data_IF_908253589703
#
_entry.id   IF_908253589703
#
_cell.length_a   1.000
_cell.length_b   1.000
_cell.length_c   1.000
_cell.angle_alpha   90.00
_cell.angle_beta   90.00
_cell.angle_gamma   90.00
#
_symmetry.space_group_name_H-M   'P 1'
#
loop_
_entity.id
_entity.type
_entity.pdbx_description
1 polymer ?
#
# COMPACT_ATOMS: atom_id res chain seq x y z
N UNK A 1 -18.91 -14.90 -3.28
CA UNK A 1 -17.79 -13.85 -3.26
C UNK A 1 -17.11 -14.66 -2.21
N UNK A 2 -15.58 -14.12 -1.85
CA UNK A 2 -14.71 -15.25 -0.51
C UNK A 2 -15.55 -13.72 0.25
N UNK A 3 -15.70 -14.28 1.50
CA UNK A 3 -15.63 -13.16 2.67
C UNK A 3 -14.24 -12.79 3.06
N UNK A 4 -14.17 -11.76 3.66
CA UNK A 4 -13.07 -10.71 4.25
C UNK A 4 -12.65 -11.44 5.71
N UNK A 5 -11.55 -11.09 5.93
CA UNK A 5 -11.11 -12.00 7.51
C UNK A 5 -11.28 -10.39 7.87
N UNK A 6 -11.81 -10.15 9.54
CA UNK A 6 -11.71 -9.61 10.16
C UNK A 6 -10.57 -9.58 10.93
N UNK A 7 -9.88 -8.09 11.98
CA UNK A 7 -8.73 -7.77 11.39
C UNK A 7 -8.04 -8.99 12.68
N UNK A 8 -9.25 -9.08 14.04
CA UNK A 8 -8.50 -10.41 14.95
C UNK A 8 -8.02 -11.56 14.56
N UNK A 9 -9.03 -12.28 13.20
CA UNK A 9 -8.48 -13.06 12.41
C UNK A 9 -7.32 -12.95 11.79
N UNK A 10 -6.79 -11.71 11.06
CA UNK A 10 -5.93 -11.60 10.20
C UNK A 10 -4.95 -11.81 11.57
N UNK A 11 -4.87 -11.00 12.66
CA UNK A 11 -3.67 -10.49 13.13
C UNK A 11 -3.47 -12.03 13.89
N UNK A 12 -4.17 -12.89 14.55
CA UNK A 12 -3.89 -14.33 15.05
C UNK A 12 -3.40 -15.33 13.59
N UNK A 13 -3.64 -14.81 12.56
CA UNK A 13 -2.68 -15.96 11.58
C UNK A 13 -1.45 -14.96 11.39
N UNK A 14 -0.84 -13.90 11.82
CA UNK A 14 0.53 -13.01 11.50
C UNK A 14 1.25 -12.60 12.78
N UNK A 15 0.44 -12.76 13.87
CA UNK A 15 0.95 -12.81 15.00
C UNK A 15 2.47 -13.47 15.75
N UNK A 16 2.88 -14.67 14.59
CA UNK A 16 4.08 -15.46 15.29
C UNK A 16 5.16 -14.98 14.32
N UNK A 17 4.88 -14.32 13.29
CA UNK A 17 5.94 -13.38 12.60
C UNK A 17 6.76 -12.42 13.25
N UNK A 18 7.44 -11.53 13.19
CA UNK A 18 8.52 -10.22 13.47
C UNK A 18 8.20 -9.33 12.34
N UNK A 19 7.49 -9.23 11.68
CA UNK A 19 7.51 -8.67 10.41
C UNK A 19 6.55 -8.72 9.47
N UNK A 20 5.45 -7.83 9.70
CA UNK A 20 4.32 -7.98 8.61
C UNK A 20 4.32 -7.19 7.71
N UNK A 21 4.38 -7.20 6.24
CA UNK A 21 4.65 -6.29 5.16
C UNK A 21 2.95 -6.05 4.67
N UNK A 22 2.29 -4.78 4.69
CA UNK A 22 1.18 -4.08 3.89
C UNK A 22 1.34 -3.83 3.05
N UNK A 23 0.45 -3.58 1.82
CA UNK A 23 0.32 -2.38 0.75
C UNK A 23 -0.59 -0.94 1.68
N UNK A 24 -1.66 -1.43 2.16
CA UNK A 24 -2.18 -0.58 3.04
C UNK A 24 -1.93 0.04 4.51
N UNK A 25 -1.82 1.26 4.50
CA UNK A 25 -1.17 1.94 5.99
C UNK A 25 -2.12 2.06 6.83
N UNK A 26 -3.77 1.78 6.61
CA UNK A 26 -4.73 1.90 7.57
C UNK A 26 -4.39 0.02 8.07
N UNK A 27 -4.56 -0.59 7.05
CA UNK A 27 -4.15 -2.25 7.87
C UNK A 27 -3.24 -2.53 8.56
N UNK A 28 -1.94 -1.41 8.09
CA UNK A 28 -0.69 -1.96 9.16
C UNK A 28 -0.87 -1.11 10.39
N UNK A 29 -1.21 0.11 10.33
CA UNK A 29 -1.99 0.27 11.66
C UNK A 29 -3.13 -0.38 12.56
N UNK A 30 -4.22 -0.99 11.83
CA UNK A 30 -4.84 -1.62 12.82
C UNK A 30 -4.35 -2.92 13.15
N UNK A 31 -3.19 -3.52 12.47
CA UNK A 31 -2.80 -4.81 12.95
C UNK A 31 -1.56 -4.13 13.88
N UNK A 32 -1.13 -3.16 14.46
CA UNK A 32 0.00 -2.43 15.14
C UNK A 32 -0.97 -2.01 16.37
N UNK A 33 -2.36 -1.96 16.61
CA UNK A 33 -3.46 -1.76 17.25
C UNK A 33 -3.69 -2.44 18.40
N UNK A 34 -3.44 -4.21 17.53
CA UNK A 34 -3.55 -5.51 17.89
C UNK A 34 -2.50 -6.15 18.34
N UNK A 35 -1.50 -5.71 18.62
CA UNK A 35 -0.57 -6.27 19.21
C UNK A 35 -0.42 -6.57 20.83
N UNK A 36 -0.45 -7.50 21.34
CA UNK A 36 -1.20 -7.84 23.00
C UNK A 36 0.42 -8.51 23.24
N UNK A 37 1.42 -8.61 22.26
CA UNK A 37 3.10 -9.19 22.75
C UNK A 37 3.60 -7.93 23.02
N UNK A 38 4.97 -8.15 23.64
CA UNK A 38 6.60 -7.59 23.65
C UNK A 38 6.56 -7.54 21.67
N UNK A 39 6.71 -6.41 21.47
CA UNK A 39 7.26 -6.22 20.41
C UNK A 39 8.61 -4.75 20.32
N UNK A 40 9.38 -5.16 19.81
CA UNK A 40 10.36 -4.27 19.77
C UNK A 40 10.14 -3.67 17.74
N UNK A 41 9.95 -2.28 18.06
CA UNK A 41 10.05 -1.74 16.75
C UNK A 41 8.33 -1.98 16.22
N UNK A 42 8.27 -1.98 15.07
CA UNK A 42 6.55 -2.02 14.30
C UNK A 42 6.27 -3.64 13.96
N UNK A 43 5.60 -3.71 13.68
CA UNK A 43 4.72 -5.34 13.77
C UNK A 43 4.68 -5.23 12.38
N UNK A 44 3.42 -4.42 12.04
CA UNK A 44 3.17 -4.14 11.12
C UNK A 44 3.56 -2.80 10.03
N UNK A 45 4.24 -2.54 8.66
CA UNK A 45 4.85 -1.32 8.19
C UNK A 45 4.24 -1.49 6.56
N UNK A 46 4.59 -0.83 5.95
CA UNK A 46 4.02 -0.57 4.45
C UNK A 46 5.88 -0.66 3.81
N UNK A 47 6.18 -1.01 2.62
CA UNK A 47 7.17 -0.68 2.14
C UNK A 47 7.84 0.55 1.98
N UNK A 48 6.55 1.95 1.89
CA UNK A 48 7.54 3.37 2.14
C UNK A 48 7.93 3.85 3.20
N UNK A 49 6.78 3.48 4.73
CA UNK A 49 7.38 3.14 6.02
C UNK A 49 8.89 2.51 6.19
N UNK A 50 8.75 0.97 5.94
CA UNK A 50 10.15 0.98 5.92
C UNK A 50 11.38 1.40 5.16
N UNK A 51 11.36 1.83 3.90
CA UNK A 51 12.14 2.72 3.18
C UNK A 51 12.10 4.18 3.69
N UNK A 52 11.50 4.42 4.46
CA UNK A 52 11.49 5.90 5.26
C UNK A 52 12.30 5.34 6.71
N UNK A 53 12.26 4.43 6.86
CA UNK A 53 12.77 4.05 8.33
C UNK A 53 14.37 3.89 8.09
N UNK A 54 14.76 2.69 7.26
CA UNK A 54 15.88 3.23 5.98
C UNK A 54 16.57 3.91 5.53
N UNK A 55 15.97 5.10 5.36
CA UNK A 55 16.02 6.14 4.46
C UNK A 55 17.75 6.54 5.11
N UNK A 56 18.07 7.02 6.12
CA UNK A 56 19.22 7.78 6.75
C UNK A 56 20.29 6.41 6.84
N UNK A 57 20.13 5.31 6.37
CA UNK A 57 21.02 4.32 6.74
C UNK A 57 21.58 3.82 5.11
N UNK A 58 20.32 3.92 4.35
CA UNK A 58 20.80 3.95 2.75
C UNK A 58 21.51 4.96 1.90
N UNK A 59 20.85 6.07 2.68
CA UNK A 59 21.61 7.10 1.41
C UNK A 59 22.29 8.44 2.19
N UNK A 60 23.86 8.58 2.11
CA UNK A 60 24.70 9.49 2.53
C UNK A 60 24.11 11.05 2.03
N UNK A 61 22.78 11.29 1.21
CA UNK A 61 22.25 12.66 1.32
C UNK A 61 20.94 12.13 1.64
N UNK A 62 20.41 13.58 2.76
CA UNK A 62 18.64 13.76 2.83
C UNK A 62 17.98 13.34 1.82
N UNK A 63 16.95 12.38 1.88
CA UNK A 63 16.00 12.55 0.81
C UNK A 63 14.79 13.79 0.47
N UNK A 64 15.32 14.52 -0.68
CA UNK A 64 14.44 15.34 -1.29
C UNK A 64 13.13 15.60 -0.73
N UNK A 65 12.54 16.45 0.12
CA UNK A 65 10.90 16.43 -0.03
C UNK A 65 10.40 16.80 -1.51
N UNK A 66 9.44 16.61 -1.77
CA UNK A 66 8.67 17.14 -3.05
C UNK A 66 8.80 18.31 -3.69
N UNK A 67 8.80 19.16 -2.18
CA UNK A 67 9.08 20.55 -3.13
C UNK A 67 10.65 20.65 -3.33
N UNK A 68 11.50 19.90 -2.70
CA UNK A 68 12.69 20.65 -2.90
C UNK A 68 12.99 19.65 -4.61
N UNK A 69 12.64 18.56 -4.60
CA UNK A 69 12.30 18.22 -5.60
C UNK A 69 12.00 18.87 -6.93
N UNK A 70 10.62 19.11 -6.98
CA UNK A 70 9.77 20.27 -8.04
C UNK A 70 10.71 21.19 -8.07
N UNK A 71 11.44 22.35 -7.30
CA UNK A 71 11.92 23.52 -7.06
C UNK A 71 13.90 22.94 -7.72
N UNK A 72 14.08 22.12 -7.56
CA UNK A 72 15.41 21.58 -7.86
C UNK A 72 15.20 21.38 -9.67
N UNK A 73 14.41 20.54 -10.24
CA UNK A 73 13.85 20.15 -11.37
C UNK A 73 13.74 21.74 -12.32
N UNK A 74 12.96 22.63 -11.72
CA UNK A 74 12.61 23.31 -12.51
C UNK A 74 13.84 24.32 -12.45
N UNK A 75 14.61 24.86 -11.65
CA UNK A 75 15.75 25.32 -11.55
C UNK A 75 16.19 24.67 -12.65
N UNK A 76 17.18 23.08 -12.82
CA UNK A 76 17.68 22.85 -13.87
C UNK A 76 16.85 22.31 -14.95
N UNK A 77 16.07 22.70 -15.48
CA UNK A 77 15.09 22.75 -16.68
C UNK A 77 14.56 23.68 -17.40
N UNK A 78 14.46 24.89 -16.15
CA UNK A 78 14.13 25.98 -16.79
C UNK A 78 12.86 25.78 -17.24
N UNK A 79 12.07 24.99 -16.96
CA UNK A 79 10.20 24.84 -17.03
C UNK A 79 9.71 25.24 -15.41
N UNK A 80 8.25 25.33 -15.88
CA UNK A 80 7.66 26.25 -14.58
C UNK A 80 6.80 25.15 -13.29
N UNK A 81 6.85 25.64 -12.37
CA UNK A 81 7.30 24.77 -11.22
C UNK A 81 5.42 24.25 -11.34
N UNK A 82 4.67 24.68 -12.21
CA UNK A 82 3.41 23.50 -12.55
C UNK A 82 3.64 22.73 -13.44
N UNK A 83 4.39 22.81 -14.55
CA UNK A 83 4.79 21.83 -15.25
C UNK A 83 5.13 21.25 -14.71
N UNK A 84 6.63 21.08 -14.57
CA UNK A 84 7.21 20.24 -13.15
C UNK A 84 6.39 19.32 -12.57
N UNK A 85 5.80 19.49 -11.68
CA UNK A 85 4.86 18.92 -10.50
C UNK A 85 4.17 18.12 -11.49
N UNK A 86 3.31 18.32 -12.43
CA UNK A 86 2.50 17.44 -13.12
C UNK A 86 3.53 16.20 -14.22
N UNK A 87 4.36 16.43 -14.25
CA UNK A 87 5.63 15.87 -15.29
C UNK A 87 5.83 14.63 -13.80
N UNK A 88 6.07 15.09 -12.83
CA UNK A 88 6.69 14.33 -11.67
C UNK A 88 5.81 13.42 -10.85
N UNK A 89 4.69 13.62 -11.39
CA UNK A 89 3.15 12.87 -10.61
C UNK A 89 3.40 11.99 -11.42
N UNK A 90 3.23 12.06 -13.35
CA UNK A 90 3.30 11.31 -14.19
C UNK A 90 4.25 10.00 -14.29
N UNK A 91 5.61 10.70 -13.87
CA UNK A 91 6.39 9.63 -14.08
C UNK A 91 6.46 8.74 -12.63
N UNK A 92 5.98 9.32 -11.85
CA UNK A 92 5.72 8.75 -10.51
C UNK A 92 4.45 7.38 -10.81
N UNK A 93 3.89 7.72 -11.73
CA UNK A 93 2.37 7.03 -11.47
C UNK A 93 3.11 5.84 -12.80
N UNK A 94 3.62 5.92 -13.78
CA UNK A 94 4.22 5.34 -14.73
C UNK A 94 5.14 4.26 -13.69
N UNK A 95 6.01 4.77 -12.80
CA UNK A 95 6.78 3.89 -12.44
C UNK A 95 6.29 3.18 -11.21
N UNK A 96 5.15 3.11 -10.83
CA UNK A 96 4.21 2.33 -10.28
C UNK A 96 4.23 1.02 -10.64
N UNK A 97 3.88 0.79 -12.63
CA UNK A 97 3.93 -0.03 -12.99
C UNK A 97 5.20 -0.60 -14.05
N UNK A 98 6.25 0.07 -13.88
CA UNK A 98 7.27 -0.15 -14.96
C UNK A 98 8.53 -0.03 -14.37
N UNK A 99 9.61 -0.23 -14.47
CA UNK A 99 10.97 0.26 -14.82
C UNK A 99 11.36 1.14 -15.68
N UNK A 100 10.68 0.69 -17.35
CA UNK A 100 10.88 1.86 -18.15
C UNK A 100 10.65 2.68 -18.48
N UNK A 101 10.57 4.00 -17.38
CA UNK A 101 9.59 5.18 -17.44
C UNK A 101 10.38 5.85 -18.50
N UNK A 102 11.30 6.10 -18.67
CA UNK A 102 11.57 7.03 -20.69
C UNK A 102 10.93 6.46 -21.82
N UNK A 103 10.73 5.25 -21.71
CA UNK A 103 10.03 4.55 -23.39
C UNK A 103 8.45 5.13 -23.18
N UNK A 104 8.09 5.30 -21.88
CA UNK A 104 6.38 6.01 -21.34
C UNK A 104 6.04 7.48 -21.91
N UNK A 105 7.44 8.20 -21.79
CA UNK A 105 7.52 9.98 -22.26
C UNK A 105 8.22 10.04 -23.68
N UNK A 106 7.18 10.77 -24.06
CA UNK A 106 6.90 11.49 -25.43
C UNK A 106 7.18 12.91 -25.93
N UNK A 107 7.13 13.52 -25.08
CA UNK A 107 8.01 14.99 -25.35
C UNK A 107 9.08 15.31 -24.29
N UNK A 108 10.32 16.46 -25.38
CA UNK A 108 11.41 16.71 -25.02
C UNK A 108 11.77 17.12 -23.44
N UNK A 109 9.98 18.11 -23.23
CA UNK A 109 10.28 18.76 -22.27
C UNK A 109 10.08 17.84 -20.65
N UNK A 110 9.22 16.53 -21.15
CA UNK A 110 8.81 15.52 -20.47
C UNK A 110 9.79 14.21 -19.99
N UNK A 111 10.94 14.50 -21.23
CA UNK A 111 12.25 13.40 -20.85
C UNK A 111 13.27 14.48 -20.27
N UNK A 112 13.52 15.90 -20.35
CA UNK A 112 14.16 16.47 -19.74
C UNK A 112 13.95 16.36 -18.06
N UNK A 113 12.47 16.72 -17.40
CA UNK A 113 11.68 16.38 -16.32
C UNK A 113 12.72 15.16 -15.81
N UNK A 114 12.74 13.97 -16.68
CA UNK A 114 12.70 12.90 -16.01
C UNK A 114 14.14 12.70 -16.11
N UNK A 115 15.23 13.13 -16.65
CA UNK A 115 16.75 13.32 -16.59
C UNK A 115 16.77 13.46 -15.50
N UNK A 116 16.32 15.28 -14.90
CA UNK A 116 16.72 15.67 -14.02
C UNK A 116 15.86 14.66 -12.38
N UNK A 117 14.97 14.27 -12.67
CA UNK A 117 14.18 14.10 -11.41
C UNK A 117 15.03 12.92 -10.91
N UNK A 118 15.31 11.72 -11.99
CA UNK A 118 15.94 10.37 -11.79
C UNK A 118 17.84 10.79 -11.09
N UNK A 119 18.12 12.01 -10.93
CA UNK A 119 19.58 12.12 -10.73
C UNK A 119 19.17 12.75 -9.12
N UNK A 120 17.94 12.42 -8.71
CA UNK A 120 17.87 13.20 -7.33
C UNK A 120 17.51 11.88 -6.02
N UNK A 121 17.98 12.26 -4.91
CA UNK A 121 17.83 11.03 -4.17
C UNK A 121 16.35 11.19 -3.69
N UNK A 122 15.71 10.37 -4.03
CA UNK A 122 14.39 10.60 -4.24
C UNK A 122 13.62 9.11 -3.15
N UNK A 123 12.74 8.92 -2.59
CA UNK A 123 12.14 7.86 -1.79
C UNK A 123 12.30 6.67 -2.84
N UNK A 124 11.44 6.42 -4.15
CA UNK A 124 11.01 5.85 -5.10
C UNK A 124 12.44 5.56 -5.61
N UNK A 125 13.40 6.56 -5.71
CA UNK A 125 14.56 5.95 -6.20
C UNK A 125 15.18 4.52 -5.14
N UNK A 126 15.57 5.04 -3.88
CA UNK A 126 15.73 4.51 -2.52
C UNK A 126 15.24 3.28 -3.07
N UNK A 127 13.69 3.05 -2.97
CA UNK A 127 12.78 1.54 -2.96
C UNK A 127 13.60 0.77 -4.18
N UNK A 128 13.82 1.65 -5.27
CA UNK A 128 13.89 0.96 -6.48
C UNK A 128 15.29 0.33 -6.35
N UNK A 129 15.79 0.84 -5.95
CA UNK A 129 17.48 0.17 -5.51
C UNK A 129 17.92 -0.66 -4.59
N UNK A 130 17.10 -0.28 -4.09
CA UNK A 130 16.81 -1.70 -2.82
C UNK A 130 16.59 -3.28 -2.63
N UNK A 131 17.75 -3.57 -2.24
CA UNK A 131 17.35 -5.26 -2.30
C UNK A 131 17.30 -6.02 -0.74
N UNK A 132 16.51 -6.28 -0.07
CA UNK A 132 16.07 -6.67 1.18
C UNK A 132 16.83 -7.94 1.63
N UNK A 133 17.08 -8.85 0.98
CA UNK A 133 18.36 -9.70 1.33
C UNK A 133 19.37 -9.39 1.39
N UNK A 134 20.33 -8.11 1.34
CA UNK A 134 21.45 -7.77 1.36
C UNK A 134 21.06 -6.31 3.20
N UNK A 135 20.13 -6.63 3.58
CA UNK A 135 19.92 -5.57 4.80
C UNK A 135 19.79 -5.99 5.59
N UNK A 136 20.51 -5.96 6.75
CA UNK A 136 20.48 -6.34 8.45
C UNK A 136 18.60 -6.05 8.87
N UNK A 137 18.25 -5.68 8.43
CA UNK A 137 16.30 -5.08 8.86
C UNK A 137 16.05 -6.58 8.41
N UNK A 138 16.49 -7.35 7.61
CA UNK A 138 15.59 -8.64 7.21
C UNK A 138 16.65 -9.77 7.97
N UNK A 139 17.71 -9.72 8.59
CA UNK A 139 18.35 -10.70 8.62
C UNK A 139 17.85 -11.03 10.51
N UNK A 140 17.77 -12.60 9.94
CA UNK A 140 17.36 -13.62 10.87
C UNK A 140 15.54 -13.28 11.56
N UNK A 141 14.85 -12.65 10.92
CA UNK A 141 13.64 -12.57 11.02
C UNK A 141 12.77 -13.05 10.15
N UNK A 142 11.35 -13.60 10.62
CA UNK A 142 10.13 -14.24 10.03
C UNK A 142 9.27 -12.93 8.93
N UNK A 143 9.21 -13.13 8.15
CA UNK A 143 8.17 -12.15 7.25
C UNK A 143 7.21 -12.97 6.60
N UNK A 144 5.56 -11.88 7.34
CA UNK A 144 4.45 -12.35 6.34
C UNK A 144 4.08 -11.34 5.47
N UNK A 145 3.76 -11.04 4.49
CA UNK A 145 3.19 -10.48 3.51
C UNK A 145 1.74 -10.56 2.93
N UNK A 146 0.98 -9.38 3.44
CA UNK A 146 -0.66 -9.46 3.20
C UNK A 146 -0.86 -8.96 1.64
N UNK A 147 -1.32 -9.96 0.75
CA UNK A 147 -1.68 -9.63 0.08
C UNK A 147 -1.08 -9.17 -1.23
N UNK A 148 0.14 -9.85 -1.72
CA UNK A 148 1.46 -9.10 -2.45
C UNK A 148 0.89 -8.99 -4.21
N UNK A 149 -0.49 -9.87 -4.37
CA UNK A 149 -1.04 -9.27 -5.46
C UNK A 149 -1.33 -7.34 -5.62
N UNK A 150 -1.98 -6.95 -4.76
CA UNK A 150 -1.75 -5.65 -4.58
C UNK A 150 -0.37 -4.92 -4.65
N UNK A 151 0.19 -5.37 -4.48
CA UNK A 151 2.22 -4.60 -4.15
C UNK A 151 2.23 -4.00 -5.60
N UNK A 152 2.82 -2.80 -5.63
CA UNK A 152 2.97 -2.15 -7.37
C UNK A 152 4.74 -2.31 -7.32
N UNK A 153 5.46 -2.66 -8.64
CA UNK A 153 6.45 -2.82 -8.63
C UNK A 153 7.44 -2.08 -7.87
N UNK A 154 7.79 -0.91 -6.83
CA UNK A 154 8.45 -0.49 -6.15
C UNK A 154 8.23 -0.81 -4.44
N UNK A 155 6.85 -1.27 -4.13
CA UNK A 155 6.46 -2.10 -3.02
C UNK A 155 7.23 -3.52 -3.26
N UNK A 156 7.05 -4.17 -4.37
CA UNK A 156 7.85 -5.73 -3.95
C UNK A 156 9.08 -5.83 -4.08
N UNK A 157 10.29 -4.44 -4.19
CA UNK A 157 11.30 -4.74 -3.85
C UNK A 157 11.91 -4.43 -2.48
N UNK A 158 10.69 -4.52 -1.68
CA UNK A 158 10.69 -4.81 -0.24
C UNK A 158 9.98 -5.99 0.62
N UNK A 159 9.98 -7.01 0.05
CA UNK A 159 9.57 -8.01 0.28
C UNK A 159 10.96 -9.16 -0.08
N UNK A 160 11.31 -9.81 0.79
CA UNK A 160 12.09 -10.39 0.56
C UNK A 160 11.80 -12.13 0.24
N UNK A 161 12.95 -12.80 -0.50
CA UNK A 161 12.87 -14.12 -0.86
C UNK A 161 11.79 -14.73 -0.24
N UNK A 162 12.56 -15.10 1.14
CA UNK A 162 11.66 -16.01 2.46
C UNK A 162 10.83 -15.12 2.94
N UNK A 163 10.01 -15.04 2.67
CA UNK A 163 7.94 -14.88 3.60
C UNK A 163 7.47 -15.84 3.33
N UNK A 164 6.28 -15.64 4.00
CA UNK A 164 4.70 -16.19 3.69
C UNK A 164 3.99 -15.22 3.20
N UNK A 165 2.92 -15.52 2.15
CA UNK A 165 1.79 -14.83 1.51
C UNK A 165 0.65 -15.32 2.27
N UNK A 166 -0.21 -14.30 2.86
CA UNK A 166 -0.86 -13.93 3.60
C UNK A 166 -2.26 -13.13 2.91
N UNK A 167 -3.64 -14.02 2.35
CA UNK A 167 -4.71 -13.22 1.82
C UNK A 167 -5.58 -12.78 3.20
N UNK A 168 -6.46 -11.37 2.98
CA UNK A 168 -7.38 -11.14 3.57
C UNK A 168 -8.65 -11.84 3.28
N UNK A 169 -8.71 -12.42 2.20
CA UNK A 169 -9.78 -13.20 1.92
C UNK A 169 -9.91 -14.66 2.50
N UNK A 170 -10.89 -15.04 2.99
CA UNK A 170 -11.25 -16.70 3.83
C UNK A 170 -11.18 -17.75 2.66
N UNK A 171 -10.60 -18.92 3.16
CA UNK A 171 -10.78 -19.64 1.76
C UNK A 171 -11.82 -20.62 1.66
N UNK A 172 -13.14 -19.95 2.35
CA UNK A 172 -14.38 -20.16 1.72
C UNK A 172 -15.08 -19.53 0.94
N UNK A 173 -15.86 -19.99 0.30
CA UNK A 173 -16.87 -19.23 -1.00
C UNK A 173 -17.96 -18.56 0.04
N UNK A 174 -17.95 -17.11 0.52
CA UNK A 174 -19.63 -17.00 1.04
C UNK A 174 -20.63 -17.13 0.13
N UNK A 175 -21.41 -17.68 0.09
CA UNK A 175 -22.54 -17.52 0.12
C UNK A 175 -23.88 -16.40 0.27
N UNK A 176 -24.06 -15.72 -0.51
CA UNK A 176 -25.21 -14.51 0.05
C UNK A 176 -26.48 -15.38 0.16
N UNK A 177 -26.99 -15.25 1.25
CA UNK A 177 -28.13 -15.97 1.64
C UNK A 177 -29.27 -14.83 0.74
N UNK A 178 -30.27 -15.28 -0.01
CA UNK A 178 -31.05 -14.77 -0.97
C UNK A 178 -30.93 -13.22 -0.99
N UNK A 179 -30.58 -12.80 -1.85
CA UNK A 179 -30.70 -11.11 -2.29
C UNK A 179 -32.23 -10.99 -2.66
N UNK A 180 -33.01 -9.91 -1.50
CA UNK A 180 -34.73 -9.90 -1.61
C UNK A 180 -34.92 -8.61 -2.50
N UNK A 181 -35.21 -8.62 -3.83
CA UNK A 181 -34.82 -7.47 -4.36
C UNK A 181 -36.09 -6.62 -4.12
N UNK A 182 -35.67 -5.74 -3.46
CA UNK A 182 -37.25 -4.47 -2.82
C UNK A 182 -38.05 -3.93 -4.28
N UNK A 183 -38.42 -4.75 -5.05
CA UNK A 183 -39.86 -4.18 -5.53
C UNK A 183 -40.23 -2.89 -5.17
N UNK A 184 -40.31 -1.70 -5.49
CA UNK A 184 -41.51 -0.40 -4.86
C UNK A 184 -41.95 -0.17 -3.69
N UNK A 185 -41.61 1.14 -3.13
CA UNK A 185 -41.87 1.61 -1.96
C UNK A 185 -43.37 1.19 -1.40
N UNK A 186 -44.16 0.83 -1.90
CA UNK A 186 -45.51 0.15 -1.96
C UNK A 186 -45.52 -0.87 -1.28
N UNK A 187 -44.74 -1.58 -1.20
CA UNK A 187 -44.75 -3.32 -0.53
C UNK A 187 -44.38 -3.31 0.41
N UNK A 188 -43.16 -1.97 1.12
CA UNK A 188 -42.69 -2.29 2.37
C UNK A 188 -43.67 -1.77 3.40
N UNK A 189 -44.68 -0.43 3.20
CA UNK A 189 -45.89 -0.33 3.33
C UNK A 189 -46.43 -1.97 4.14
N UNK A 190 -47.23 -2.67 3.16
CA UNK A 190 -47.87 -3.97 2.83
C UNK A 190 -47.14 -5.26 4.01
N UNK A 191 -45.40 -5.29 4.04
CA UNK A 191 -45.07 -6.28 4.39
C UNK A 191 -44.53 -5.37 6.20
N UNK A 192 -44.50 -4.46 6.34
CA UNK A 192 -44.41 -3.96 7.73
C UNK A 192 -45.84 -4.50 8.43
N UNK A 193 -46.45 -4.56 8.19
CA UNK A 193 -47.97 -4.49 8.74
C UNK A 193 -48.50 -6.17 8.98
N UNK A 194 -47.79 -7.03 8.01
CA UNK A 194 -47.81 -8.72 8.58
C UNK A 194 -46.65 -9.21 9.54
N UNK A 195 -45.52 -7.86 9.71
CA UNK A 195 -44.27 -8.29 11.15
C UNK A 195 -45.05 -7.51 12.08
N UNK A 196 -46.13 -7.15 12.60
CA UNK A 196 -46.80 -6.83 14.03
C UNK A 196 -47.69 -7.87 14.19
N UNK A 197 -47.17 -8.85 15.17
CA UNK A 197 -48.21 -9.97 15.15
C UNK A 197 -48.88 -9.59 16.38
N UNK A 198 -50.09 -9.45 16.68
CA UNK A 198 -51.04 -8.85 17.37
C UNK A 198 -51.23 -9.78 18.78
N UNK A 199 -50.54 -10.92 19.00
CA UNK A 199 -50.43 -11.51 20.13
C UNK A 199 -49.29 -11.22 21.37
N UNK A 200 -48.75 -10.90 21.07
CA UNK A 200 -47.62 -9.82 22.12
C UNK A 200 -47.89 -8.36 22.64
N UNK A 201 -48.91 -8.80 23.77
CA UNK A 201 -48.94 -7.27 24.26
C UNK A 201 -47.56 -7.20 25.17
N UNK A 202 -47.31 -6.07 25.04
CA UNK A 202 -45.83 -5.12 25.84
C UNK A 202 -45.53 -4.99 27.34
#
# INVERSE_FOLDING_TARGET
MKGVKGIDELYEEVREYDLVITNDAALATALNGRIDKPVVGYFALTPKQIASHLASRIVDKPLYSELMVISSVSADTGLSIKYVHSEIENIKEIRKYTKDVRKHLHSKSALAVYDAYERLPTLERLMGAFIPEDDEFYEGIYVAVIEEDLFNDLDKHFIPIKHDSVSIFKKEQYEIDTIYEIGNDRQLAENTVDMIDPSKPG
#
